data_IF_323031983386
#
_entry.id   IF_323031983386
#
_cell.length_a   1.000
_cell.length_b   1.000
_cell.length_c   1.000
_cell.angle_alpha   90.00
_cell.angle_beta   90.00
_cell.angle_gamma   90.00
#
_symmetry.space_group_name_H-M   'P 1'
#
loop_
_entity.id
_entity.type
_entity.pdbx_description
1 polymer ?
#
# COMPACT_ATOMS: atom_id res chain seq x y z
N UNK A 1 -24.78 -25.64 13.14
CA UNK A 1 -25.68 -26.01 14.12
C UNK A 1 -25.02 -24.75 15.43
N UNK A 2 -25.63 -24.84 16.06
CA UNK A 2 -25.19 -23.80 17.37
C UNK A 2 -23.94 -24.74 17.85
N UNK A 3 -22.92 -24.01 18.49
CA UNK A 3 -21.77 -24.49 19.10
C UNK A 3 -21.97 -23.87 20.83
N UNK A 4 -21.91 -24.52 22.02
CA UNK A 4 -21.99 -24.09 23.39
C UNK A 4 -20.57 -25.26 23.97
N UNK A 5 -20.65 -24.04 25.08
CA UNK A 5 -19.64 -24.62 26.30
C UNK A 5 -20.49 -25.66 26.61
N UNK A 6 -20.29 -26.50 27.41
CA UNK A 6 -20.71 -27.98 28.06
C UNK A 6 -20.56 -27.13 29.18
N UNK A 7 -22.00 -26.99 30.29
CA UNK A 7 -22.38 -26.38 30.89
C UNK A 7 -22.08 -27.49 32.32
N UNK A 8 -22.10 -28.62 31.97
CA UNK A 8 -21.49 -29.49 33.46
C UNK A 8 -20.08 -29.02 33.48
N UNK A 9 -19.02 -29.01 32.73
CA UNK A 9 -17.37 -28.65 33.02
C UNK A 9 -17.38 -27.57 32.55
N UNK A 10 -16.12 -27.32 34.03
CA UNK A 10 -15.09 -26.10 33.66
C UNK A 10 -14.64 -25.47 32.84
N UNK A 11 -14.67 -26.76 31.69
CA UNK A 11 -13.64 -26.49 30.74
C UNK A 11 -14.23 -25.99 29.18
N UNK A 12 -13.67 -24.77 28.86
CA UNK A 12 -13.82 -24.08 27.50
C UNK A 12 -13.96 -25.40 26.32
N UNK A 13 -14.88 -25.24 25.59
CA UNK A 13 -14.75 -25.47 24.05
C UNK A 13 -13.96 -24.91 23.18
N UNK A 14 -12.60 -25.60 23.14
CA UNK A 14 -11.75 -25.11 21.80
C UNK A 14 -11.82 -25.88 20.65
N UNK A 15 -12.66 -25.02 19.57
CA UNK A 15 -12.44 -25.81 18.39
C UNK A 15 -11.46 -25.79 17.59
N UNK A 16 -11.00 -27.03 17.17
CA UNK A 16 -9.55 -27.03 16.35
C UNK A 16 -10.05 -27.72 15.38
N UNK A 17 -9.62 -27.24 14.22
CA UNK A 17 -10.30 -27.18 12.45
C UNK A 17 -9.01 -27.68 11.53
N UNK A 18 -8.36 -29.27 11.30
CA UNK A 18 -7.52 -29.57 11.11
C UNK A 18 -7.90 -31.14 10.85
N UNK A 19 -7.20 -31.72 10.04
CA UNK A 19 -7.05 -32.92 9.23
C UNK A 19 -5.83 -32.89 8.58
N UNK A 20 -4.93 -34.53 9.22
CA UNK A 20 -3.63 -35.04 8.73
C UNK A 20 -4.05 -35.80 7.22
N UNK A 21 -5.17 -35.73 6.46
CA UNK A 21 -5.31 -36.59 5.35
C UNK A 21 -6.32 -35.76 4.77
N UNK A 22 -7.10 -34.57 4.34
CA UNK A 22 -7.87 -33.59 4.06
C UNK A 22 -8.12 -32.49 4.73
N UNK A 23 -8.25 -31.40 3.59
CA UNK A 23 -8.62 -30.22 3.85
C UNK A 23 -10.15 -30.30 4.71
N UNK A 24 -10.00 -29.66 6.43
CA UNK A 24 -10.99 -29.55 6.88
C UNK A 24 -11.62 -28.03 6.88
N UNK A 25 -12.67 -28.44 5.82
CA UNK A 25 -13.95 -27.11 5.39
C UNK A 25 -15.01 -27.14 6.61
N UNK A 26 -14.60 -26.07 7.69
CA UNK A 26 -15.78 -25.96 8.12
C UNK A 26 -16.98 -24.30 8.38
N UNK A 27 -17.78 -24.18 8.19
CA UNK A 27 -18.79 -23.43 8.04
C UNK A 27 -19.53 -22.88 9.36
N UNK A 28 -19.30 -21.56 9.87
CA UNK A 28 -20.22 -21.32 10.85
C UNK A 28 -21.42 -20.12 10.59
N UNK A 29 -22.48 -20.41 10.79
CA UNK A 29 -23.25 -19.55 10.11
C UNK A 29 -24.47 -18.95 11.37
N UNK A 30 -23.88 -19.91 12.33
CA UNK A 30 -25.16 -19.27 13.53
C UNK A 30 -24.17 -18.47 14.83
N UNK A 31 -25.05 -17.93 15.51
CA UNK A 31 -24.34 -17.02 16.68
C UNK A 31 -24.25 -18.40 17.81
N UNK A 32 -23.06 -18.49 17.73
CA UNK A 32 -22.38 -19.58 18.94
C UNK A 32 -21.90 -19.05 20.09
N UNK A 33 -21.84 -19.86 21.21
CA UNK A 33 -21.77 -19.51 22.62
C UNK A 33 -20.72 -19.38 23.22
N UNK A 34 -19.70 -20.61 22.46
CA UNK A 34 -18.48 -21.24 22.96
C UNK A 34 -17.33 -20.08 23.13
N UNK A 35 -16.49 -20.21 24.51
CA UNK A 35 -15.55 -19.63 25.15
C UNK A 35 -14.29 -19.47 24.79
N UNK A 36 -14.08 -20.81 24.24
CA UNK A 36 -12.23 -21.04 24.03
C UNK A 36 -12.15 -20.85 22.82
N UNK A 37 -10.87 -21.32 22.30
CA UNK A 37 -9.93 -20.57 21.36
C UNK A 37 -10.62 -21.47 20.11
N UNK A 38 -10.18 -20.73 19.01
CA UNK A 38 -10.49 -21.59 17.82
C UNK A 38 -9.10 -21.75 17.45
N UNK A 39 -8.29 -22.58 16.85
CA UNK A 39 -7.23 -23.14 15.73
C UNK A 39 -7.76 -24.20 14.56
N UNK A 40 -6.71 -23.25 13.64
CA UNK A 40 -6.51 -24.12 12.45
C UNK A 40 -5.22 -24.56 12.16
N UNK A 41 -5.07 -25.87 12.95
CA UNK A 41 -3.62 -26.37 12.72
C UNK A 41 -2.86 -26.75 11.48
N UNK A 42 -2.24 -26.22 11.15
CA UNK A 42 -1.41 -26.68 9.41
C UNK A 42 -0.15 -27.58 9.99
N UNK A 43 -0.78 -28.46 9.82
CA UNK A 43 -0.52 -29.64 9.97
C UNK A 43 -0.03 -30.67 8.17
N UNK A 44 0.74 -29.75 7.43
CA UNK A 44 1.42 -29.78 6.51
C UNK A 44 1.57 -30.68 5.35
N UNK A 45 1.07 -30.04 3.95
CA UNK A 45 0.96 -30.65 2.79
C UNK A 45 -0.78 -30.47 2.43
N UNK A 46 -1.03 -30.04 1.01
CA UNK A 46 -2.57 -29.51 1.11
C UNK A 46 -3.28 -30.89 1.30
N UNK A 47 -4.48 -30.38 1.96
CA UNK A 47 -5.22 -29.42 1.77
C UNK A 47 -5.65 -28.66 3.14
N UNK A 48 -5.56 -27.32 2.40
CA UNK A 48 -5.63 -26.07 4.01
C UNK A 48 -6.86 -26.69 4.62
N UNK A 49 -6.99 -25.95 6.18
CA UNK A 49 -8.09 -26.24 6.43
C UNK A 49 -8.76 -24.58 6.41
N UNK A 50 -10.17 -24.71 6.23
CA UNK A 50 -11.19 -23.27 5.79
C UNK A 50 -11.87 -23.08 7.08
N UNK A 51 -11.84 -22.46 7.89
CA UNK A 51 -13.12 -21.85 8.04
C UNK A 51 -13.66 -20.29 7.69
N UNK A 52 -14.85 -20.72 7.15
CA UNK A 52 -15.81 -19.97 6.78
C UNK A 52 -16.98 -19.12 7.95
N UNK A 53 -17.22 -17.81 7.67
CA UNK A 53 -17.82 -17.23 8.81
C UNK A 53 -18.93 -16.69 8.10
N UNK A 54 -19.97 -16.92 8.49
CA UNK A 54 -21.45 -16.30 7.87
C UNK A 54 -21.91 -15.44 8.93
N UNK A 55 -21.86 -15.11 9.98
CA UNK A 55 -23.04 -14.70 10.89
C UNK A 55 -21.73 -14.11 11.76
N UNK A 56 -22.18 -12.68 12.28
CA UNK A 56 -20.98 -11.89 13.64
C UNK A 56 -20.78 -12.75 15.15
N UNK A 57 -21.62 -13.69 15.12
CA UNK A 57 -21.52 -14.19 16.55
C UNK A 57 -21.23 -15.81 16.12
N UNK A 58 -20.17 -16.05 15.17
CA UNK A 58 -19.90 -17.70 14.13
C UNK A 58 -18.77 -17.72 15.48
N UNK A 59 -17.55 -16.83 15.97
CA UNK A 59 -16.81 -17.32 17.06
C UNK A 59 -17.03 -17.48 18.51
N UNK A 60 -18.37 -17.07 18.91
CA UNK A 60 -18.61 -17.68 20.34
C UNK A 60 -18.78 -16.49 21.09
N UNK A 61 -18.46 -16.20 22.08
CA UNK A 61 -18.50 -15.25 22.91
C UNK A 61 -17.21 -14.80 23.64
N UNK A 62 -16.75 -13.98 24.52
CA UNK A 62 -15.85 -13.36 25.27
C UNK A 62 -14.49 -13.41 24.70
N UNK A 63 -13.57 -13.00 25.21
CA UNK A 63 -12.15 -12.69 24.47
C UNK A 63 -11.80 -14.08 24.45
N UNK A 64 -11.13 -14.36 22.97
CA UNK A 64 -10.17 -15.67 22.50
C UNK A 64 -9.25 -15.45 21.67
N UNK A 65 -8.27 -16.42 21.39
CA UNK A 65 -7.23 -16.37 20.21
C UNK A 65 -8.18 -16.94 18.82
N UNK A 66 -7.76 -16.86 18.28
CA UNK A 66 -8.07 -17.18 16.83
C UNK A 66 -6.73 -18.01 16.14
N UNK A 67 -6.26 -18.43 16.21
CA UNK A 67 -5.11 -18.89 15.44
C UNK A 67 -5.03 -19.56 13.97
N UNK A 68 -4.79 -18.95 13.10
CA UNK A 68 -4.61 -19.41 11.39
C UNK A 68 -3.19 -19.28 10.64
N UNK A 69 -2.26 -19.96 11.08
CA UNK A 69 -1.07 -19.99 11.56
C UNK A 69 -0.35 -21.77 10.49
N UNK A 70 0.54 -21.45 9.85
CA UNK A 70 1.24 -22.00 8.95
C UNK A 70 2.31 -22.85 9.13
N UNK A 71 2.41 -24.46 9.07
CA UNK A 71 3.95 -24.75 8.91
C UNK A 71 5.30 -24.44 8.05
N UNK A 72 6.30 -24.68 8.56
CA UNK A 72 7.70 -23.56 8.02
C UNK A 72 7.46 -23.71 5.91
N UNK A 73 6.23 -24.12 5.39
CA UNK A 73 6.35 -24.58 4.28
C UNK A 73 6.17 -23.10 3.56
N UNK A 74 6.06 -22.02 2.80
CA UNK A 74 5.66 -20.97 2.34
C UNK A 74 4.77 -20.87 1.78
N UNK A 75 3.82 -19.98 2.33
CA UNK A 75 2.04 -19.64 1.92
C UNK A 75 0.96 -20.56 2.69
N UNK A 76 1.76 -21.83 3.04
CA UNK A 76 0.45 -22.80 3.57
C UNK A 76 0.40 -22.70 5.43
N UNK A 77 -0.88 -22.30 5.46
CA UNK A 77 -1.74 -22.18 6.44
C UNK A 77 -3.42 -22.12 6.66
N UNK A 78 -3.86 -22.53 8.14
CA UNK A 78 -5.25 -22.78 7.63
C UNK A 78 -6.07 -21.05 7.20
N UNK A 79 -6.83 -21.31 6.87
CA UNK A 79 -7.83 -20.15 5.93
C UNK A 79 -9.18 -19.15 6.83
N UNK A 80 -9.44 -18.29 7.06
CA UNK A 80 -10.34 -17.42 7.58
C UNK A 80 -11.17 -16.95 6.74
N UNK A 81 -12.19 -17.20 6.43
CA UNK A 81 -13.26 -16.82 5.32
C UNK A 81 -14.27 -15.82 5.70
N UNK A 82 -14.63 -14.73 5.42
CA UNK A 82 -15.66 -13.65 5.77
C UNK A 82 -16.47 -13.80 4.34
N UNK A 83 -18.38 -13.85 4.98
CA UNK A 83 -19.14 -13.63 4.05
C UNK A 83 -20.20 -12.92 4.79
N UNK A 84 -20.85 -12.66 4.12
CA UNK A 84 -22.73 -11.93 4.34
C UNK A 84 -22.41 -10.90 5.80
N UNK A 85 -21.63 -9.59 5.19
CA UNK A 85 -21.74 -8.51 5.81
C UNK A 85 -21.16 -8.81 7.64
N UNK A 86 -20.42 -9.98 8.18
CA UNK A 86 -20.35 -10.02 8.99
C UNK A 86 -19.30 -8.99 10.05
N UNK A 87 -19.62 -8.80 11.42
CA UNK A 87 -18.78 -7.77 12.23
C UNK A 87 -18.10 -9.22 13.57
N UNK A 88 -17.08 -8.73 13.18
CA UNK A 88 -16.06 -9.51 14.45
C UNK A 88 -16.05 -8.91 15.15
N UNK A 89 -16.10 -9.12 16.67
CA UNK A 89 -15.67 -7.92 17.96
C UNK A 89 -14.46 -8.02 18.19
N UNK A 90 -13.96 -6.57 19.18
CA UNK A 90 -13.11 -6.50 19.18
C UNK A 90 -12.16 -7.56 20.08
N UNK A 91 -12.76 -7.98 21.18
CA UNK A 91 -12.42 -9.31 21.99
C UNK A 91 -11.43 -10.29 21.19
N UNK A 92 -11.55 -10.39 19.92
CA UNK A 92 -10.99 -11.29 19.21
C UNK A 92 -9.28 -11.12 18.56
N UNK A 93 -8.48 -11.87 18.73
CA UNK A 93 -7.08 -11.60 18.40
C UNK A 93 -6.76 -12.72 17.58
N UNK A 94 -6.99 -12.19 16.32
CA UNK A 94 -6.03 -13.15 15.10
C UNK A 94 -4.51 -13.58 15.20
N UNK A 95 -4.14 -14.93 14.88
CA UNK A 95 -2.61 -15.02 15.03
C UNK A 95 -2.30 -15.69 13.57
N UNK A 96 -1.59 -15.29 12.84
CA UNK A 96 -1.86 -15.48 11.50
C UNK A 96 -0.02 -15.70 10.88
N UNK A 97 0.06 -16.64 9.73
CA UNK A 97 0.89 -16.66 9.05
C UNK A 97 0.50 -17.25 7.90
N UNK A 98 1.03 -16.81 6.54
CA UNK A 98 0.39 -17.36 4.92
C UNK A 98 -0.71 -17.27 4.73
N UNK A 99 -1.22 -17.49 3.81
CA UNK A 99 -2.67 -16.90 3.60
C UNK A 99 -4.00 -16.82 4.45
N UNK A 100 -3.34 -15.95 5.08
CA UNK A 100 -4.48 -16.25 6.77
C UNK A 100 -6.40 -15.88 6.59
N UNK A 101 -6.34 -14.74 5.81
CA UNK A 101 -7.31 -13.80 5.90
C UNK A 101 -7.73 -13.57 5.02
N UNK A 102 -9.35 -14.43 4.43
CA UNK A 102 -9.70 -13.64 3.09
C UNK A 102 -11.29 -13.27 3.28
N UNK A 103 -11.60 -11.73 2.75
CA UNK A 103 -12.75 -12.04 2.64
C UNK A 103 -13.12 -12.26 0.77
N UNK A 104 -14.77 -12.89 1.07
CA UNK A 104 -14.82 -13.63 -0.03
C UNK A 104 -15.87 -12.94 -0.94
N UNK A 105 -16.94 -12.39 0.06
CA UNK A 105 -18.15 -11.65 -0.50
C UNK A 105 -18.83 -10.75 0.83
N UNK A 106 -19.34 -9.51 0.45
CA UNK A 106 -20.17 -8.71 1.60
C UNK A 106 -18.96 -7.45 2.06
N UNK A 107 -19.40 -6.60 2.86
CA UNK A 107 -18.99 -5.53 3.85
C UNK A 107 -18.59 -5.87 5.04
N UNK A 108 -17.25 -6.72 5.15
CA UNK A 108 -16.76 -7.65 6.86
C UNK A 108 -16.07 -6.47 7.62
N UNK A 109 -16.18 -6.48 8.79
CA UNK A 109 -15.54 -6.06 9.78
C UNK A 109 -14.45 -7.23 10.70
N UNK A 110 -13.68 -6.93 11.20
CA UNK A 110 -12.60 -7.45 12.13
C UNK A 110 -12.04 -6.28 12.88
N UNK A 111 -12.41 -6.23 14.06
CA UNK A 111 -12.60 -5.41 15.17
C UNK A 111 -11.20 -5.90 16.01
N UNK A 112 -10.70 -7.13 15.97
CA UNK A 112 -9.93 -7.91 17.02
C UNK A 112 -8.86 -7.18 16.08
N UNK A 113 -7.56 -7.66 17.33
CA UNK A 113 -6.27 -7.59 16.69
C UNK A 113 -6.01 -8.40 15.93
N UNK A 114 -4.64 -8.01 15.09
CA UNK A 114 -4.00 -9.41 14.28
C UNK A 114 -2.74 -9.22 14.00
N UNK A 115 -1.98 -10.22 14.77
CA UNK A 115 -0.51 -10.45 14.88
C UNK A 115 -0.17 -11.26 14.41
N UNK A 116 1.20 -10.89 13.34
CA UNK A 116 1.71 -11.50 12.39
C UNK A 116 2.64 -13.02 13.39
N UNK A 117 2.61 -13.85 13.19
CA UNK A 117 3.43 -14.97 13.87
C UNK A 117 3.90 -15.48 13.45
N UNK A 118 5.38 -16.55 13.64
CA UNK A 118 6.02 -17.03 12.77
C UNK A 118 5.21 -18.66 11.95
N UNK A 119 5.70 -19.11 11.25
CA UNK A 119 4.92 -20.41 9.95
C UNK A 119 5.16 -20.25 9.10
N UNK A 120 4.20 -19.71 8.25
CA UNK A 120 4.60 -20.22 6.21
C UNK A 120 4.52 -18.81 6.04
N UNK A 121 5.81 -17.68 6.36
CA UNK A 121 5.91 -16.36 5.91
C UNK A 121 5.20 -15.43 6.05
N UNK A 122 5.11 -14.03 5.74
CA UNK A 122 4.42 -13.10 5.85
C UNK A 122 2.69 -13.97 6.14
N UNK A 123 2.07 -12.55 6.19
CA UNK A 123 0.87 -12.57 6.33
C UNK A 123 0.00 -12.15 5.36
N UNK A 124 -0.55 -13.20 4.75
CA UNK A 124 -1.57 -12.45 3.78
C UNK A 124 -2.70 -12.44 3.88
N UNK A 125 -3.69 -10.89 3.13
CA UNK A 125 -5.35 -10.56 3.75
C UNK A 125 -5.77 -10.54 2.16
N UNK A 126 -6.84 -11.09 2.11
CA UNK A 126 -7.23 -10.94 0.65
C UNK A 126 -8.76 -10.51 0.56
N UNK A 127 -8.96 -9.35 -0.49
CA UNK A 127 -10.17 -9.05 -0.61
C UNK A 127 -10.47 -8.92 -1.51
N UNK A 128 -11.31 -10.35 -1.55
CA UNK A 128 -11.60 -10.50 -3.01
C UNK A 128 -12.97 -10.00 -4.13
N UNK A 129 -14.11 -9.84 -2.77
CA UNK A 129 -14.95 -8.96 -3.60
C UNK A 129 -15.70 -7.93 -2.32
N UNK A 130 -16.40 -6.96 -2.18
CA UNK A 130 -17.08 -6.39 -1.40
C UNK A 130 -15.77 -5.07 -0.45
N UNK A 131 -16.01 -5.29 0.53
CA UNK A 131 -15.52 -4.62 1.35
C UNK A 131 -14.51 -5.15 2.54
N UNK A 132 -13.49 -5.45 2.94
CA UNK A 132 -12.79 -5.92 4.40
C UNK A 132 -12.67 -4.81 5.24
N UNK A 133 -12.87 -4.00 6.26
CA UNK A 133 -12.84 -3.10 7.40
C UNK A 133 -11.71 -4.49 8.02
N UNK A 134 -10.42 -3.70 8.54
CA UNK A 134 -9.63 -3.88 9.93
C UNK A 134 -9.21 -2.74 10.93
N UNK A 135 -10.47 -2.78 11.89
CA UNK A 135 -10.07 -1.58 12.78
C UNK A 135 -9.36 -2.00 14.11
N UNK A 136 -9.35 -3.29 14.11
CA UNK A 136 -8.14 -3.75 15.00
C UNK A 136 -6.43 -3.57 14.96
N UNK A 137 -5.53 -3.36 15.41
CA UNK A 137 -4.36 -3.76 15.48
C UNK A 137 -3.55 -3.96 14.90
N UNK A 138 -2.41 -3.88 14.01
CA UNK A 138 -2.18 -5.26 13.30
C UNK A 138 0.05 -4.87 13.36
N UNK A 139 0.41 -5.89 14.03
CA UNK A 139 1.73 -6.09 14.58
C UNK A 139 2.21 -7.28 14.16
N UNK A 140 3.58 -7.45 13.92
CA UNK A 140 4.77 -8.58 14.19
C UNK A 140 5.08 -8.74 15.56
N UNK A 141 4.63 -10.75 15.69
CA UNK A 141 4.55 -11.06 17.27
C UNK A 141 6.37 -11.47 16.94
N UNK A 142 6.40 -11.84 15.98
CA UNK A 142 7.86 -12.50 15.43
C UNK A 142 8.70 -12.36 14.57
N UNK A 143 9.56 -12.14 14.38
CA UNK A 143 11.07 -11.89 13.90
C UNK A 143 10.48 -11.75 12.14
N UNK A 144 11.05 -10.80 11.68
CA UNK A 144 10.86 -10.72 10.04
C UNK A 144 9.53 -11.28 9.30
N UNK A 145 8.44 -11.20 10.06
CA UNK A 145 7.07 -11.07 9.06
C UNK A 145 6.83 -9.79 8.09
N UNK A 146 5.68 -9.76 7.00
CA UNK A 146 5.68 -8.81 6.38
C UNK A 146 4.11 -8.76 6.50
N UNK A 147 3.47 -8.06 5.64
CA UNK A 147 1.64 -7.89 5.49
C UNK A 147 1.51 -7.62 4.17
N UNK A 148 1.15 -8.51 3.34
CA UNK A 148 0.62 -8.99 2.13
C UNK A 148 -0.81 -8.78 2.02
N UNK A 149 -1.42 -7.54 0.92
CA UNK A 149 -3.18 -7.20 0.92
C UNK A 149 -3.24 -7.72 -0.27
N UNK A 150 -4.01 -8.27 -1.02
CA UNK A 150 -4.51 -8.55 -2.03
C UNK A 150 -5.94 -8.80 -1.83
N UNK A 151 -6.44 -8.63 -3.60
CA UNK A 151 -7.50 -8.76 -3.77
C UNK A 151 -8.06 -7.79 -4.85
N UNK A 152 -9.78 -7.84 -5.35
CA UNK A 152 -10.46 -7.08 -6.09
C UNK A 152 -11.33 -6.39 -5.69
N UNK A 153 -11.69 -6.91 -4.40
CA UNK A 153 -12.31 -5.86 -3.43
C UNK A 153 -11.48 -4.83 -2.73
N UNK A 154 -12.15 -4.12 -2.35
CA UNK A 154 -11.42 -3.31 -1.36
C UNK A 154 -11.23 -3.53 0.09
N UNK A 155 -10.32 -2.90 0.79
CA UNK A 155 -10.20 -3.32 2.25
C UNK A 155 -9.60 -1.53 2.69
N UNK A 156 -9.94 -1.55 3.91
CA UNK A 156 -9.77 -0.67 4.87
C UNK A 156 -8.97 -0.67 6.33
N UNK A 157 -7.92 -0.51 7.05
CA UNK A 157 -6.64 -0.43 7.51
C UNK A 157 -6.79 0.86 8.28
N UNK A 158 -8.05 0.97 9.39
CA UNK A 158 -8.09 1.84 10.28
C UNK A 158 -7.03 1.62 11.58
N UNK A 159 -6.85 0.44 12.22
CA UNK A 159 -5.70 0.55 13.12
C UNK A 159 -4.51 0.34 12.92
N UNK A 160 -3.69 0.89 14.09
CA UNK A 160 -1.93 1.03 13.52
C UNK A 160 -1.44 -0.31 13.34
N UNK A 161 -0.56 -0.05 12.34
CA UNK A 161 0.61 -0.97 11.73
C UNK A 161 1.67 -0.69 12.38
N UNK A 162 2.03 -1.86 13.39
CA UNK A 162 3.41 -1.44 14.07
C UNK A 162 4.39 -2.41 13.70
N UNK A 163 5.89 -2.45 13.74
CA UNK A 163 6.74 -3.29 13.71
C UNK A 163 6.65 -4.40 14.71
N UNK A 164 6.24 -3.69 15.76
CA UNK A 164 6.29 -5.34 16.42
C UNK A 164 7.45 -5.65 17.15
N UNK A 165 7.75 -6.91 17.43
CA UNK A 165 8.88 -7.74 17.07
C UNK A 165 10.39 -7.77 16.49
N UNK A 166 10.04 -7.07 15.26
CA UNK A 166 10.56 -6.88 13.84
C UNK A 166 11.67 -5.94 14.27
N UNK A 167 13.28 -6.36 14.17
CA UNK A 167 13.82 -5.19 14.29
C UNK A 167 14.32 -4.47 12.78
N UNK A 168 14.44 -5.13 11.91
CA UNK A 168 14.39 -4.72 10.39
C UNK A 168 12.90 -3.89 9.86
N UNK A 169 12.27 -3.70 10.96
CA UNK A 169 10.98 -2.76 9.98
C UNK A 169 10.31 -3.70 9.22
N UNK A 170 8.63 -4.01 9.68
CA UNK A 170 7.60 -4.67 9.27
C UNK A 170 7.49 -4.28 7.45
N UNK A 171 7.88 -5.10 6.72
CA UNK A 171 7.43 -4.48 4.93
C UNK A 171 5.90 -4.81 4.86
N UNK A 172 5.18 -3.70 4.13
CA UNK A 172 3.78 -4.18 3.63
C UNK A 172 3.87 -3.72 2.44
N UNK A 173 2.84 -4.71 2.07
CA UNK A 173 3.02 -4.86 0.10
C UNK A 173 1.33 -4.75 0.11
N UNK A 174 0.97 -3.76 -1.05
CA UNK A 174 -0.42 -4.11 -2.00
C UNK A 174 0.32 -4.70 -3.01
N UNK A 175 0.06 -6.06 -3.34
CA UNK A 175 0.96 -7.15 -3.74
C UNK A 175 0.11 -7.47 -5.42
N UNK A 176 -1.31 -7.92 -5.54
CA UNK A 176 -2.31 -8.44 -6.15
C UNK A 176 -3.85 -7.63 -6.70
N UNK A 177 -4.33 -7.84 -7.42
CA UNK A 177 -5.63 -7.30 -7.45
C UNK A 177 -6.00 -6.24 -7.48
N UNK A 178 -7.49 -5.84 -8.34
CA UNK A 178 -7.41 -4.25 -9.13
C UNK A 178 -8.02 -3.68 -7.38
N UNK A 179 -8.50 -4.13 -6.84
CA UNK A 179 -8.93 -3.56 -5.78
C UNK A 179 -8.01 -2.45 -4.87
N UNK A 180 -8.72 -1.14 -3.57
CA UNK A 180 -8.10 -0.19 -3.15
C UNK A 180 -8.08 -0.94 -1.70
N UNK A 181 -6.69 -1.13 -1.03
CA UNK A 181 -6.18 -0.92 -0.21
C UNK A 181 -5.92 0.67 0.82
N UNK A 182 -7.10 1.14 1.57
CA UNK A 182 -6.98 2.11 2.32
C UNK A 182 -5.85 1.93 3.58
N UNK A 183 -4.67 2.82 3.91
CA UNK A 183 -4.37 2.72 5.22
C UNK A 183 -4.73 4.17 5.54
N UNK A 184 -5.18 4.13 6.46
CA UNK A 184 -5.61 5.05 7.66
C UNK A 184 -4.79 5.47 8.72
N UNK A 185 -4.62 4.62 10.07
CA UNK A 185 -3.74 4.61 10.87
C UNK A 185 -3.07 5.55 10.54
N UNK A 186 -2.23 6.08 11.88
CA UNK A 186 -1.20 6.27 12.14
C UNK A 186 -0.12 5.70 12.92
N UNK A 187 0.63 4.71 11.71
CA UNK A 187 1.44 3.75 11.42
C UNK A 187 2.56 3.58 11.63
N UNK A 188 2.98 3.09 12.70
CA UNK A 188 4.43 3.02 13.07
C UNK A 188 5.25 2.34 12.69
N UNK A 189 4.93 1.46 11.55
CA UNK A 189 5.96 0.37 10.94
C UNK A 189 7.05 1.21 9.84
N UNK A 190 8.09 0.59 10.19
CA UNK A 190 9.66 1.80 9.56
C UNK A 190 10.13 0.90 8.30
N UNK A 191 9.57 -0.62 8.14
CA UNK A 191 9.55 -1.20 7.20
C UNK A 191 9.05 -0.22 5.49
N UNK A 192 9.79 -1.57 4.43
CA UNK A 192 9.10 -0.78 3.01
C UNK A 192 7.83 -1.02 2.67
N UNK A 193 7.30 0.16 2.38
CA UNK A 193 6.08 -0.02 1.45
C UNK A 193 6.17 -0.06 0.01
N UNK A 194 5.47 -1.45 -0.77
CA UNK A 194 5.22 -1.55 -2.04
C UNK A 194 4.18 -1.51 -2.32
N UNK A 195 3.84 -0.64 -3.83
CA UNK A 195 3.14 -1.17 -4.52
C UNK A 195 3.14 -1.87 -5.82
N UNK A 196 2.69 -2.83 -6.22
CA UNK A 196 2.84 -3.79 -7.68
C UNK A 196 1.71 -3.89 -8.17
N UNK A 197 0.26 -3.86 -7.98
CA UNK A 197 -0.88 -3.61 -8.59
C UNK A 197 -1.98 -3.28 -7.65
N UNK A 198 -2.99 -2.68 -8.61
CA UNK A 198 -4.20 -2.27 -8.32
C UNK A 198 -4.03 -0.57 -7.02
N UNK A 199 -4.74 -0.27 -6.18
CA UNK A 199 -4.33 0.96 -5.70
C UNK A 199 -4.25 0.59 -4.37
N UNK A 200 -2.90 1.67 -3.39
CA UNK A 200 -2.44 1.56 -2.24
C UNK A 200 -3.52 2.80 -2.16
N UNK A 201 -4.20 3.41 -0.93
CA UNK A 201 -4.60 5.09 -0.71
C UNK A 201 -3.61 4.67 0.76
N UNK A 202 -3.12 6.02 0.71
CA UNK A 202 -3.18 6.63 2.13
C UNK A 202 -3.76 8.03 2.36
N UNK A 203 -4.01 7.94 3.58
CA UNK A 203 -5.28 8.92 3.84
C UNK A 203 -4.95 9.37 5.42
N UNK A 204 -5.87 10.89 5.54
CA UNK A 204 -5.96 11.57 7.00
C UNK A 204 -4.80 11.85 7.93
N UNK A 205 -3.41 10.62 7.55
CA UNK A 205 -2.08 10.99 8.67
C UNK A 205 -0.83 11.09 7.56
N UNK A 206 -0.26 11.52 8.26
CA UNK A 206 0.93 11.72 7.97
C UNK A 206 1.76 10.46 8.00
N UNK A 207 1.41 9.97 8.66
CA UNK A 207 2.10 8.30 9.18
C UNK A 207 1.14 7.22 8.10
N UNK A 208 0.65 7.39 7.69
CA UNK A 208 -0.67 6.12 6.96
C UNK A 208 0.56 5.81 6.19
N UNK A 209 1.42 5.79 5.49
CA UNK A 209 2.34 4.76 4.60
C UNK A 209 3.58 4.21 5.95
N UNK A 210 3.34 4.55 6.88
CA UNK A 210 4.72 4.16 7.83
C UNK A 210 5.20 5.26 8.44
N UNK A 211 6.20 5.32 9.15
CA UNK A 211 7.29 6.18 9.91
C UNK A 211 8.31 6.66 9.07
N UNK A 212 9.23 8.00 9.18
CA UNK A 212 10.69 8.07 8.74
C UNK A 212 10.82 7.63 7.02
N UNK A 213 11.94 7.94 6.69
CA UNK A 213 12.41 7.93 5.44
C UNK A 213 12.56 6.55 4.56
N UNK A 214 11.71 6.00 5.42
CA UNK A 214 11.81 4.04 4.47
C UNK A 214 11.43 4.19 3.47
N UNK A 215 11.74 3.42 2.31
CA UNK A 215 11.69 3.49 1.13
C UNK A 215 10.20 2.78 0.63
N UNK A 216 8.92 3.54 0.02
CA UNK A 216 8.27 3.48 -0.67
C UNK A 216 8.79 3.28 -2.19
N UNK A 217 8.72 1.70 -2.73
CA UNK A 217 8.79 0.91 -3.81
C UNK A 217 7.60 1.05 -4.52
N UNK A 218 7.52 1.65 -5.72
CA UNK A 218 6.33 1.51 -6.42
C UNK A 218 6.51 1.15 -8.14
N UNK A 219 6.38 -0.31 -8.19
CA UNK A 219 6.18 -1.65 -8.66
C UNK A 219 5.30 -1.75 -9.53
N UNK A 220 4.63 -0.81 -9.56
CA UNK A 220 3.41 -0.93 -10.51
C UNK A 220 1.95 -0.04 -10.09
N UNK A 221 0.93 -0.29 -10.42
CA UNK A 221 -0.09 0.16 -9.91
C UNK A 221 -0.34 1.62 -9.71
N UNK A 222 -1.24 1.62 -8.37
CA UNK A 222 -1.87 3.10 -8.26
C UNK A 222 -1.07 3.61 -6.82
N UNK A 223 -0.29 4.67 -6.61
CA UNK A 223 -0.36 5.10 -5.04
C UNK A 223 -1.38 6.11 -5.15
N UNK A 224 -2.75 6.45 -3.95
CA UNK A 224 -3.38 7.63 -4.01
C UNK A 224 -3.20 7.95 -2.55
N UNK A 225 -2.78 8.93 -2.54
CA UNK A 225 -2.50 10.09 -1.26
C UNK A 225 -4.11 11.27 -1.13
N UNK A 226 -4.47 10.88 -0.37
CA UNK A 226 -5.68 12.14 -0.10
C UNK A 226 -6.18 12.94 1.08
N UNK A 227 -6.07 13.89 1.41
CA UNK A 227 -6.63 14.52 2.42
C UNK A 227 -6.89 16.07 1.91
N UNK A 228 -7.70 16.89 2.61
CA UNK A 228 -8.12 18.23 2.50
C UNK A 228 -6.93 19.23 2.43
N UNK A 229 -6.19 18.92 3.18
CA UNK A 229 -4.80 19.46 3.38
C UNK A 229 -3.69 18.89 3.05
N UNK A 230 -2.47 19.61 2.15
CA UNK A 230 -1.39 18.86 1.93
C UNK A 230 -0.69 17.70 2.88
N UNK A 231 -0.53 16.48 2.95
CA UNK A 231 0.01 16.13 3.78
C UNK A 231 2.17 15.71 3.51
N UNK A 232 2.74 15.54 4.51
CA UNK A 232 3.85 15.42 4.41
C UNK A 232 4.19 13.84 4.64
N UNK A 233 4.30 13.37 3.42
CA UNK A 233 4.64 11.53 4.04
C UNK A 233 6.19 11.17 4.25
N UNK A 234 6.69 11.67 3.87
CA UNK A 234 8.29 11.64 4.35
C UNK A 234 8.74 10.52 3.65
N UNK A 235 8.36 9.85 2.92
CA UNK A 235 8.47 8.31 2.05
C UNK A 235 9.67 8.92 0.77
N UNK A 236 10.67 8.13 1.39
CA UNK A 236 11.70 7.93 -0.23
C UNK A 236 11.42 7.39 -1.08
N UNK A 237 11.29 7.57 -2.50
CA UNK A 237 10.49 6.95 -3.14
C UNK A 237 11.09 6.55 -4.13
N UNK A 238 11.09 5.06 -5.09
CA UNK A 238 11.96 4.35 -5.86
C UNK A 238 10.71 3.76 -7.00
N UNK A 239 11.20 4.24 -7.81
CA UNK A 239 10.07 3.62 -9.51
C UNK A 239 10.88 2.62 -10.04
N UNK A 240 10.20 1.69 -9.91
CA UNK A 240 10.91 -0.10 -10.63
C UNK A 240 10.10 -0.66 -11.60
N UNK A 241 8.36 0.05 -11.91
CA UNK A 241 7.77 -0.15 -13.24
C UNK A 241 6.64 1.11 -13.26
N UNK A 242 6.67 1.25 -14.80
CA UNK A 242 5.17 2.68 -14.53
C UNK A 242 4.61 2.36 -13.35
N UNK A 243 4.47 3.73 -12.76
CA UNK A 243 3.18 3.59 -12.01
C UNK A 243 2.36 4.88 -11.55
N UNK A 244 1.26 5.05 -11.31
CA UNK A 244 0.89 5.96 -10.94
C UNK A 244 0.39 6.72 -9.30
N UNK A 245 0.84 8.13 -9.06
CA UNK A 245 0.59 8.89 -8.27
C UNK A 245 -0.43 9.68 -8.65
N UNK A 246 -1.28 9.56 -7.57
CA UNK A 246 -2.89 10.24 -7.78
C UNK A 246 -2.75 11.64 -6.69
N UNK A 247 -2.97 12.12 -6.67
CA UNK A 247 -3.40 13.26 -5.34
C UNK A 247 -4.91 13.49 -5.73
N UNK A 248 -5.29 13.35 -4.19
CA UNK A 248 -7.22 13.79 -4.03
C UNK A 248 -7.35 14.25 -3.09
N UNK A 249 -8.28 14.70 -2.31
CA UNK A 249 -8.92 15.43 -1.42
C UNK A 249 -10.07 14.11 -0.28
N UNK A 250 -10.56 14.37 0.54
CA UNK A 250 -11.06 13.53 1.44
C UNK A 250 -12.93 13.97 0.88
N UNK A 251 -13.13 14.98 0.77
CA UNK A 251 -14.12 15.72 -0.13
C UNK A 251 -13.96 16.36 -1.10
N UNK A 252 -15.47 16.88 -2.25
CA UNK A 252 -15.06 17.67 -3.02
C UNK A 252 -14.92 18.98 -3.02
N UNK A 253 -13.24 19.41 -3.01
CA UNK A 253 -12.43 20.28 -2.72
C UNK A 253 -11.40 20.59 -3.68
N UNK A 254 -10.60 21.85 -3.73
CA UNK A 254 -10.00 22.20 -4.59
C UNK A 254 -8.90 21.17 -4.33
N UNK A 255 -7.82 20.83 -5.62
CA UNK A 255 -6.64 19.92 -5.49
C UNK A 255 -5.76 20.26 -4.46
N UNK A 256 -5.31 19.66 -3.85
CA UNK A 256 -3.71 19.81 -2.89
C UNK A 256 -2.44 19.62 -3.22
N UNK A 257 -1.48 19.79 -2.69
CA UNK A 257 0.01 18.70 -2.52
C UNK A 257 0.11 18.22 -1.62
N UNK A 258 0.54 17.54 -2.26
CA UNK A 258 1.16 16.17 -1.28
C UNK A 258 2.83 16.07 -1.68
N UNK A 259 3.59 15.72 -0.18
CA UNK A 259 5.21 15.54 -0.38
C UNK A 259 5.67 14.17 -0.04
N UNK A 260 6.24 13.80 -0.43
CA UNK A 260 6.88 12.56 -0.40
C UNK A 260 8.47 12.92 -0.18
N UNK A 261 9.39 11.96 0.48
CA UNK A 261 10.57 11.92 0.49
C UNK A 261 11.66 12.27 -0.70
N UNK A 262 12.45 11.64 -1.19
CA UNK A 262 13.71 11.46 -2.02
C UNK A 262 12.62 11.13 -3.27
N UNK A 263 12.92 11.16 -4.61
CA UNK A 263 12.79 10.11 -6.03
C UNK A 263 14.15 9.58 -6.35
N UNK A 264 13.87 8.47 -6.38
CA UNK A 264 14.86 7.49 -7.92
C UNK A 264 14.03 6.61 -8.80
N UNK A 265 14.38 7.09 -10.07
CA UNK A 265 13.59 6.36 -10.98
C UNK A 265 14.56 5.94 -12.20
N UNK A 266 14.42 4.83 -12.65
CA UNK A 266 15.60 4.25 -13.63
C UNK A 266 14.63 4.99 -15.15
N UNK A 267 14.59 3.66 -15.97
CA UNK A 267 14.26 3.78 -17.36
C UNK A 267 12.83 3.64 -17.02
N UNK A 268 11.84 4.44 -16.42
CA UNK A 268 10.49 4.15 -15.66
C UNK A 268 9.72 5.25 -16.59
N UNK A 269 8.01 5.29 -16.99
CA UNK A 269 7.21 6.17 -16.40
C UNK A 269 6.69 6.42 -15.12
N UNK A 270 6.72 7.90 -14.48
CA UNK A 270 6.09 8.13 -13.40
C UNK A 270 4.74 8.94 -13.90
N UNK A 271 3.64 8.66 -13.91
CA UNK A 271 2.24 9.08 -14.26
C UNK A 271 1.73 10.37 -12.51
N UNK A 272 1.74 11.32 -13.06
CA UNK A 272 0.98 12.24 -11.85
C UNK A 272 -0.64 12.43 -12.10
N UNK A 273 -1.41 11.95 -11.86
CA UNK A 273 -3.04 12.23 -11.94
C UNK A 273 -4.12 12.69 -10.61
N UNK A 274 -4.91 13.63 -10.60
CA UNK A 274 -6.29 14.08 -10.40
C UNK A 274 -6.61 12.94 -9.81
N UNK A 275 -7.32 13.33 -8.86
CA UNK A 275 -8.22 11.99 -7.77
C UNK A 275 -9.66 12.46 -7.96
N UNK A 276 -10.25 11.90 -7.67
CA UNK A 276 -12.03 11.95 -7.98
C UNK A 276 -12.60 13.28 -7.37
N UNK A 277 -12.16 13.13 -6.13
CA UNK A 277 -12.71 14.81 -5.40
C UNK A 277 -11.79 15.89 -5.41
N UNK A 278 -10.56 15.58 -5.83
CA UNK A 278 -9.69 17.06 -6.09
C UNK A 278 -10.56 17.84 -7.24
N UNK A 279 -11.22 18.90 -7.35
CA UNK A 279 -12.49 19.74 -8.24
C UNK A 279 -11.11 21.32 -8.63
N UNK A 280 -11.51 21.31 -9.87
CA UNK A 280 -11.30 22.74 -10.18
C UNK A 280 -10.11 23.44 -10.02
N UNK A 281 -9.14 22.84 -9.31
CA UNK A 281 -7.39 23.66 -9.10
C UNK A 281 -6.20 21.98 -9.56
N UNK A 282 -5.05 22.65 -9.37
CA UNK A 282 -4.34 21.99 -9.89
C UNK A 282 -3.64 21.03 -8.60
N UNK A 283 -4.15 19.18 -9.32
CA UNK A 283 -3.26 18.71 -7.82
C UNK A 283 -1.75 17.99 -7.55
N UNK A 284 -1.19 18.09 -6.91
CA UNK A 284 -0.23 18.11 -6.93
C UNK A 284 0.48 17.10 -5.78
N UNK A 285 1.96 16.38 -6.57
CA UNK A 285 3.19 16.12 -5.82
C UNK A 285 4.28 16.87 -5.81
N UNK A 286 4.82 17.02 -4.23
CA UNK A 286 6.13 17.03 -4.62
C UNK A 286 7.05 16.30 -3.98
N UNK A 287 8.40 15.84 -4.66
CA UNK A 287 9.55 15.46 -3.76
C UNK A 287 10.73 16.23 -3.52
N UNK A 288 11.98 16.00 -2.54
CA UNK A 288 12.64 16.39 -2.59
C UNK A 288 13.69 15.99 -3.39
N UNK A 289 15.19 15.97 -3.18
CA UNK A 289 16.47 15.64 -4.07
C UNK A 289 15.44 14.43 -5.43
N UNK A 290 16.01 14.54 -6.51
CA UNK A 290 15.85 13.60 -7.51
C UNK A 290 16.73 12.85 -8.58
N UNK A 291 16.93 11.43 -8.45
CA UNK A 291 18.11 10.89 -8.92
C UNK A 291 17.43 9.86 -10.29
N UNK A 292 18.27 10.47 -11.36
CA UNK A 292 17.25 9.65 -12.34
C UNK A 292 18.39 8.73 -13.08
N UNK A 293 18.21 7.24 -12.90
CA UNK A 293 19.45 6.26 -13.02
C UNK A 293 19.21 5.38 -14.55
N UNK A 294 18.36 6.56 -15.20
CA UNK A 294 18.43 5.82 -16.87
C UNK A 294 17.28 6.74 -17.57
N UNK A 295 16.83 6.99 -19.04
CA UNK A 295 15.68 7.67 -19.23
C UNK A 295 14.68 7.42 -18.94
N UNK A 296 14.30 8.93 -17.55
CA UNK A 296 13.07 8.56 -16.82
C UNK A 296 11.84 9.37 -17.88
N UNK A 297 10.55 9.15 -17.62
CA UNK A 297 9.07 10.11 -17.64
C UNK A 297 8.49 10.14 -16.94
N UNK A 298 8.46 11.62 -16.83
CA UNK A 298 7.47 12.03 -15.89
C UNK A 298 6.74 12.94 -16.90
N UNK A 299 5.21 12.37 -15.93
CA UNK A 299 4.00 12.23 -17.31
C UNK A 299 3.04 12.97 -15.99
N UNK A 300 2.67 13.56 -15.60
CA UNK A 300 1.75 14.83 -15.65
C UNK A 300 0.56 14.85 -16.03
N UNK A 301 -0.59 14.39 -16.01
CA UNK A 301 -1.57 14.62 -16.65
C UNK A 301 -1.93 16.52 -16.35
N UNK A 302 -3.06 16.55 -17.17
CA UNK A 302 -3.91 17.93 -17.09
C UNK A 302 -4.80 17.96 -15.67
N UNK A 303 -4.13 19.32 -15.73
CA UNK A 303 -4.82 19.99 -13.94
C UNK A 303 -3.84 19.11 -13.12
N UNK A 304 -2.66 18.61 -13.09
CA UNK A 304 -1.37 18.35 -12.16
C UNK A 304 -0.11 18.57 -12.19
N UNK A 305 0.42 18.82 -11.14
CA UNK A 305 2.09 19.54 -10.99
C UNK A 305 2.56 18.38 -10.34
N UNK A 306 3.33 18.29 -11.00
CA UNK A 306 5.34 17.46 -10.30
C UNK A 306 6.24 18.43 -9.75
N UNK A 307 6.55 18.34 -8.48
CA UNK A 307 7.90 19.50 -8.14
C UNK A 307 8.82 18.42 -8.01
N UNK A 308 10.16 18.43 -8.12
CA UNK A 308 10.77 18.47 -7.46
C UNK A 308 11.93 19.68 -6.71
N UNK A 309 11.93 19.58 -5.83
CA UNK A 309 12.18 20.81 -4.74
C UNK A 309 13.92 20.52 -4.50
N UNK A 310 14.33 19.41 -4.42
CA UNK A 310 15.41 19.63 -4.25
C UNK A 310 16.38 19.39 -5.56
N UNK A 311 17.93 19.26 -5.65
CA UNK A 311 18.63 19.01 -6.77
C UNK A 311 17.95 18.00 -7.17
N UNK A 312 17.66 17.87 -8.81
CA UNK A 312 17.35 17.06 -9.89
C UNK A 312 18.82 16.52 -10.55
N UNK A 313 19.53 15.21 -10.16
CA UNK A 313 20.44 14.69 -10.68
C UNK A 313 20.09 14.10 -11.82
N UNK A 314 20.54 14.41 -13.05
CA UNK A 314 20.36 13.84 -14.65
C UNK A 314 21.34 12.56 -14.66
N UNK A 315 20.58 11.70 -15.23
CA UNK A 315 21.37 10.70 -15.07
C UNK A 315 22.27 10.60 -16.65
N UNK A 316 23.44 9.51 -17.20
CA UNK A 316 24.03 9.67 -18.04
C UNK A 316 23.60 9.38 -19.16
N UNK A 317 22.32 8.70 -19.50
CA UNK A 317 21.82 8.10 -20.87
C UNK A 317 21.37 9.48 -21.62
N UNK A 318 21.03 9.14 -22.70
CA UNK A 318 20.21 10.02 -23.61
C UNK A 318 18.62 10.16 -23.41
N UNK A 319 18.16 11.66 -23.46
CA UNK A 319 16.88 11.70 -23.02
C UNK A 319 16.49 11.58 -21.48
N UNK A 320 17.87 11.79 -20.72
CA UNK A 320 18.11 11.28 -19.30
C UNK A 320 16.61 12.03 -18.60
N UNK A 321 15.64 12.66 -18.97
CA UNK A 321 14.64 13.29 -18.44
C UNK A 321 13.52 13.67 -19.85
N UNK A 322 12.51 12.83 -19.42
CA UNK A 322 11.69 13.25 -21.17
C UNK A 322 10.00 13.65 -19.80
N UNK A 323 9.54 15.16 -19.95
CA UNK A 323 8.66 15.30 -19.80
C UNK A 323 7.39 15.05 -20.38
N UNK A 324 6.49 14.76 -20.41
CA UNK A 324 5.69 14.46 -20.78
C UNK A 324 4.05 14.46 -19.86
N UNK A 325 2.69 14.03 -20.92
CA UNK A 325 1.82 14.83 -20.34
C UNK A 325 1.37 16.22 -20.23
N UNK A 326 -0.20 16.72 -20.23
CA UNK A 326 -0.29 17.83 -20.28
C UNK A 326 -0.12 19.05 -18.94
N UNK A 327 0.13 18.14 -18.32
CA UNK A 327 0.23 18.94 -16.75
C UNK A 327 1.82 19.79 -16.91
N UNK A 328 1.93 20.47 -15.18
CA UNK A 328 3.40 21.10 -14.84
C UNK A 328 4.33 20.05 -14.32
N UNK A 329 5.74 20.26 -14.56
CA UNK A 329 7.11 19.55 -14.12
C UNK A 329 7.75 20.88 -13.69
N UNK A 330 8.03 21.22 -12.16
CA UNK A 330 8.56 22.28 -11.90
C UNK A 330 9.94 21.08 -11.84
N UNK A 331 11.42 21.93 -11.96
CA UNK A 331 12.41 21.05 -11.22
C UNK A 331 13.20 22.52 -10.65
N UNK A 332 13.50 22.63 -8.91
CA UNK A 332 13.83 23.78 -8.56
C UNK A 332 14.80 23.40 -8.42
N UNK A 333 16.17 22.85 -8.91
CA UNK A 333 17.30 22.48 -9.03
C UNK A 333 18.06 21.76 -9.70
N UNK A 334 18.58 21.49 -10.93
CA UNK A 334 19.43 20.71 -11.64
C UNK A 334 20.66 20.41 -11.39
N UNK A 335 21.31 19.52 -11.09
CA UNK A 335 22.53 18.78 -11.36
C UNK A 335 22.69 17.86 -12.42
N UNK A 336 23.74 18.78 -13.54
CA UNK A 336 23.86 17.87 -14.64
C UNK A 336 24.78 16.37 -14.65
N UNK A 337 24.03 15.51 -14.78
CA UNK A 337 25.15 14.31 -14.83
C UNK A 337 25.54 14.17 -16.20
N UNK A 338 27.05 14.55 -16.43
CA UNK A 338 27.80 14.41 -17.17
C UNK A 338 27.47 13.81 -18.81
N UNK A 339 26.51 14.53 -19.25
CA UNK A 339 26.46 14.26 -20.77
C UNK A 339 27.19 14.86 -21.71
N UNK A 340 28.14 15.19 -21.77
CA UNK A 340 29.02 15.88 -22.70
C UNK A 340 29.12 15.81 -23.98
N UNK A 341 28.70 14.54 -24.49
CA UNK A 341 28.69 13.97 -25.92
C UNK A 341 27.82 14.83 -26.50
N UNK A 342 28.24 15.55 -27.71
CA UNK A 342 27.27 16.53 -28.76
C UNK A 342 26.23 15.75 -29.33
N UNK A 343 24.70 15.86 -29.62
CA UNK A 343 24.02 15.58 -30.30
C UNK A 343 22.97 14.61 -29.22
N UNK A 344 23.16 14.54 -27.92
CA UNK A 344 22.31 13.89 -26.98
C UNK A 344 21.61 15.35 -26.08
N UNK A 345 19.84 14.90 -26.39
CA UNK A 345 19.28 15.89 -25.11
C UNK A 345 19.30 15.44 -23.44
N UNK A 346 19.53 16.26 -22.53
CA UNK A 346 19.41 15.79 -21.49
C UNK A 346 18.13 15.75 -21.14
N UNK A 347 17.06 16.42 -21.70
CA UNK A 347 15.68 16.83 -21.37
C UNK A 347 14.90 17.12 -22.68
N UNK A 348 13.97 16.43 -22.55
CA UNK A 348 12.83 16.43 -23.84
C UNK A 348 11.43 16.73 -23.15
N UNK A 349 10.97 17.59 -23.71
CA UNK A 349 9.71 18.12 -23.53
C UNK A 349 8.48 17.35 -24.51
N UNK A 350 7.47 16.73 -24.54
CA UNK A 350 6.67 16.49 -25.27
C UNK A 350 5.33 16.67 -25.34
N UNK A 351 5.25 17.41 -23.82
CA UNK A 351 4.09 17.90 -23.85
C UNK A 351 4.15 18.40 -22.48
N UNK A 352 3.08 19.42 -22.38
CA UNK A 352 2.29 20.10 -21.19
C UNK A 352 3.68 21.34 -21.10
N UNK A 353 3.98 21.40 -19.76
CA UNK A 353 5.07 22.79 -19.03
C UNK A 353 5.91 22.14 -18.22
N UNK A 354 7.72 22.48 -18.63
CA UNK A 354 8.66 22.25 -17.91
C UNK A 354 8.87 23.80 -17.01
N UNK A 355 8.91 24.13 -15.75
CA UNK A 355 9.39 25.16 -15.40
C UNK A 355 10.63 24.58 -14.87
N UNK A 356 11.70 25.37 -14.82
CA UNK A 356 13.23 25.31 -14.29
C UNK A 356 12.71 26.72 -13.01
N UNK A 357 13.18 26.51 -11.71
CA UNK A 357 12.12 27.41 -10.76
C UNK A 357 13.83 28.05 -10.32
N UNK A 358 13.69 28.65 -9.37
CA UNK A 358 14.81 29.92 -8.92
C UNK A 358 16.03 29.76 -8.52
N UNK A 359 16.17 28.51 -8.00
CA UNK A 359 17.66 27.65 -7.12
C UNK A 359 18.38 27.70 -8.64
N UNK A 360 20.11 27.79 -8.57
CA UNK A 360 20.54 27.27 -9.81
C UNK A 360 20.66 25.68 -10.77
N UNK A 361 20.11 26.37 -11.58
CA UNK A 361 20.23 25.36 -12.57
C UNK A 361 21.04 25.23 -13.64
N UNK A 362 22.12 24.18 -13.80
CA UNK A 362 23.07 23.94 -14.80
C UNK A 362 22.93 23.25 -15.45
N UNK A 363 22.04 23.04 -16.59
CA UNK A 363 22.03 22.17 -17.82
C UNK A 363 23.37 22.28 -18.64
N UNK A 364 23.82 21.31 -18.50
CA UNK A 364 25.05 20.69 -19.61
C UNK A 364 24.45 19.52 -20.60
N UNK A 365 24.15 20.26 -22.07
CA UNK A 365 23.18 19.58 -22.72
C UNK A 365 21.89 19.93 -23.26
N UNK A 366 21.68 19.41 -24.32
CA UNK A 366 20.59 19.98 -24.92
C UNK A 366 18.85 19.70 -24.39
N UNK A 367 18.30 20.95 -25.28
CA UNK A 367 16.49 20.39 -24.44
C UNK A 367 15.93 20.68 -25.48
N UNK A 368 15.34 19.65 -26.00
CA UNK A 368 14.41 19.60 -27.14
C UNK A 368 12.84 19.71 -26.48
N UNK A 369 12.09 20.12 -27.54
CA UNK A 369 10.83 20.96 -27.11
C UNK A 369 10.38 20.71 -28.61
N UNK A 370 9.60 19.27 -27.92
CA UNK A 370 8.57 18.68 -29.40
C UNK A 370 7.23 18.55 -28.90
N UNK A 371 6.16 18.93 -29.92
CA UNK A 371 4.62 18.69 -29.54
C UNK A 371 4.32 20.05 -29.51
N UNK A 372 3.17 20.86 -29.99
CA UNK A 372 2.63 21.66 -30.04
C UNK A 372 1.64 22.62 -29.07
N UNK A 373 1.87 21.45 -27.78
CA UNK A 373 1.79 22.29 -26.38
C UNK A 373 2.93 22.37 -25.21
N UNK A 374 3.92 22.12 -25.72
CA UNK A 374 5.34 21.68 -25.20
C UNK A 374 5.88 23.31 -24.70
N UNK A 375 6.04 23.81 -23.32
CA UNK A 375 6.30 24.66 -23.01
C UNK A 375 7.36 24.39 -22.34
N UNK A 376 8.74 25.60 -22.17
CA UNK A 376 9.55 25.57 -21.14
C UNK A 376 9.69 27.21 -20.72
N UNK A 377 9.25 27.16 -19.32
CA UNK A 377 9.29 28.06 -18.43
C UNK A 377 10.49 27.92 -18.10
N UNK A 378 11.04 29.53 -17.90
CA UNK A 378 12.38 29.85 -16.95
C UNK A 378 11.67 31.02 -15.95
N UNK A 379 12.31 30.26 -14.32
CA UNK A 379 11.74 31.18 -13.32
C UNK A 379 12.72 31.56 -12.85
N UNK A 380 13.32 32.29 -12.65
CA UNK A 380 14.83 33.00 -12.55
C UNK A 380 15.43 34.62 -13.46
N UNK A 381 15.93 35.45 -12.65
CA UNK A 381 17.05 35.96 -13.12
C UNK A 381 18.24 35.28 -13.17
N UNK A 382 18.54 35.55 -14.98
CA UNK A 382 19.66 34.77 -15.84
C UNK A 382 21.22 35.20 -14.63
#
# INVERSE_FOLDING_TARGET
GIIQDNVASTGKVALNIGSTTFGANVTLSGPNTFTGNVSLPALNTQPRAILTLTNSGALGTGTKTITSTGANNAGNGGEIHLQNNITLASGLSFTTSGFALWNDSGNNIINGAINFQSGAGNTFITSTSGSLTIAGNMTAVAATRGLNLRGDGDGLISGIISDGSTTTGLPVTKESGAGTWTLSGVNTYTGITTVTAGTLRATTSVQALGTGAATLSLGGGTLLLANNTGLNFARNTTVTATSTITSDTLTAVAGVTHTLGTLSIGAQTLNIATGANATGTTSGISFGNASLTGAANLAPAANTSLTLSGTTALGTANNALTKSGAGSLTLSGVASGGNTTAGNNSISITSGTLSLGSNANTLTGDVAIDGATSILSIVGTS
#
